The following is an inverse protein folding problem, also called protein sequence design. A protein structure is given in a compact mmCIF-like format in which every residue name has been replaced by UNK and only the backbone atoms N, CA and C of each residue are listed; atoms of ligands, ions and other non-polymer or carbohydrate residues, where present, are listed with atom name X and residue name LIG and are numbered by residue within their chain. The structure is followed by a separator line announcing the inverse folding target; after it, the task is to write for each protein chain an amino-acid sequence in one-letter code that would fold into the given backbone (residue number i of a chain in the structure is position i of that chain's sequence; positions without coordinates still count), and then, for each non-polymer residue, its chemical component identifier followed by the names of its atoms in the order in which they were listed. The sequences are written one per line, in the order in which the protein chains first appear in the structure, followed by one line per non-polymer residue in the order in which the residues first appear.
data_IF_284073520028
#
_entry.id   IF_284073520028
#
_cell.length_a   1.000
_cell.length_b   1.000
_cell.length_c   1.000
_cell.angle_alpha   90.00
_cell.angle_beta   90.00
_cell.angle_gamma   90.00
#
_symmetry.space_group_name_H-M   'P 1'
#
loop_
_entity.id
_entity.type
_entity.pdbx_description
1 polymer ?
#
# COMPACT_ATOMS: atom_id res chain seq x y z
N UNK A 1 -11.44 -10.84 -14.52
CA UNK A 1 -11.43 -11.18 -12.77
C UNK A 1 -12.89 -11.00 -12.70
N UNK A 2 -13.07 -12.02 -11.68
CA UNK A 2 -14.30 -11.61 -10.23
C UNK A 2 -13.54 -10.89 -9.31
N UNK A 3 -14.42 -9.63 -9.51
CA UNK A 3 -14.76 -8.64 -8.28
C UNK A 3 -16.09 -8.34 -7.80
N UNK A 4 -15.99 -8.80 -6.54
CA UNK A 4 -17.03 -9.32 -5.50
C UNK A 4 -16.81 -8.96 -3.89
N UNK A 5 -17.51 -8.10 -3.69
CA UNK A 5 -17.32 -7.45 -2.51
C UNK A 5 -18.57 -6.93 -1.51
N UNK A 6 -18.33 -6.75 -0.01
CA UNK A 6 -19.46 -6.30 0.52
C UNK A 6 -18.88 -4.73 0.59
N UNK A 7 -19.34 -3.54 0.48
CA UNK A 7 -18.73 -2.43 0.97
C UNK A 7 -19.79 -1.96 2.70
N UNK A 8 -18.92 -0.92 2.85
CA UNK A 8 -19.21 -0.42 4.01
C UNK A 8 -18.50 1.16 3.87
N UNK A 9 -19.52 2.26 4.14
CA UNK A 9 -19.08 3.49 4.10
C UNK A 9 -19.58 4.42 5.89
N UNK A 10 -18.53 4.71 6.11
CA UNK A 10 -18.72 5.72 7.77
C UNK A 10 -18.50 6.87 7.11
N UNK A 11 -19.23 8.14 7.53
CA UNK A 11 -19.22 9.27 7.61
C UNK A 11 -18.92 10.22 8.67
N UNK A 12 -17.76 10.91 9.21
CA UNK A 12 -17.01 11.55 10.10
C UNK A 12 -17.32 12.53 9.84
N UNK A 13 -17.90 13.43 11.08
CA UNK A 13 -17.29 14.85 11.08
C UNK A 13 -16.91 15.60 12.18
N UNK A 14 -15.62 16.32 12.09
CA UNK A 14 -15.25 16.65 13.39
C UNK A 14 -16.40 17.81 14.26
N UNK A 15 -16.17 17.57 15.57
CA UNK A 15 -17.23 17.89 16.58
C UNK A 15 -17.29 19.06 16.61
N UNK A 16 -15.86 19.57 16.71
CA UNK A 16 -15.48 21.12 17.31
C UNK A 16 -14.91 22.03 15.63
N UNK A 17 -14.36 22.80 16.11
CA UNK A 17 -13.20 23.59 15.02
C UNK A 17 -14.62 24.24 13.58
N UNK A 18 -13.55 23.18 12.68
CA UNK A 18 -14.03 23.72 11.04
C UNK A 18 -14.96 22.91 10.82
N UNK A 19 -15.49 21.83 11.56
CA UNK A 19 -16.41 20.81 11.54
C UNK A 19 -16.54 19.95 10.01
N UNK A 20 -15.25 19.60 9.33
CA UNK A 20 -15.14 19.23 8.29
C UNK A 20 -15.82 17.73 8.24
N UNK A 21 -15.79 17.12 6.91
CA UNK A 21 -16.10 15.49 7.34
C UNK A 21 -15.16 14.97 6.50
N UNK A 22 -15.55 13.81 6.38
CA UNK A 22 -14.75 12.83 5.95
C UNK A 22 -15.15 11.38 5.33
N UNK A 23 -15.11 10.61 4.24
CA UNK A 23 -15.68 9.69 3.97
C UNK A 23 -14.48 8.31 4.87
N UNK A 24 -14.98 7.36 5.31
CA UNK A 24 -14.09 5.87 5.16
C UNK A 24 -14.97 4.78 4.48
N UNK A 25 -14.44 4.71 3.25
CA UNK A 25 -14.49 3.22 2.80
C UNK A 25 -13.54 2.00 3.31
N UNK A 26 -14.57 1.22 3.37
CA UNK A 26 -14.18 0.09 3.08
C UNK A 26 -14.68 -1.17 2.38
N UNK A 27 -14.07 -2.53 1.77
CA UNK A 27 -14.75 -3.52 1.28
C UNK A 27 -14.04 -5.05 1.35
N UNK A 28 -14.56 -5.35 2.23
CA UNK A 28 -14.70 -6.61 2.23
C UNK A 28 -14.67 -7.77 1.11
N UNK A 29 -13.44 -8.49 0.66
CA UNK A 29 -13.33 -9.83 -0.20
C UNK A 29 -13.31 -10.58 0.76
N UNK A 30 -13.47 -11.86 0.06
CA UNK A 30 -13.74 -13.30 0.54
C UNK A 30 -11.78 -13.25 0.88
N UNK A 31 -11.05 -12.80 0.55
CA UNK A 31 -9.68 -13.04 0.49
C UNK A 31 -9.15 -11.96 1.02
N UNK A 32 -9.95 -10.85 1.43
CA UNK A 32 -9.09 -9.74 2.49
C UNK A 32 -9.97 -8.53 2.38
N UNK A 33 -9.68 -7.45 2.61
CA UNK A 33 -10.22 -6.43 3.09
C UNK A 33 -9.42 -5.46 2.87
N UNK A 34 -10.11 -4.20 2.18
CA UNK A 34 -9.22 -2.76 1.66
C UNK A 34 -10.03 -1.86 2.20
N UNK A 35 -9.77 -0.67 2.89
CA UNK A 35 -10.08 0.75 2.53
C UNK A 35 -9.39 1.77 2.37
N UNK A 36 -10.60 2.95 2.27
CA UNK A 36 -9.98 4.00 1.81
C UNK A 36 -10.30 5.58 2.47
N UNK A 37 -9.47 6.70 2.51
CA UNK A 37 -10.70 7.89 2.66
C UNK A 37 -10.88 8.46 1.82
N UNK A 38 -11.89 9.00 1.75
CA UNK A 38 -12.22 9.85 0.95
C UNK A 38 -12.80 11.46 0.96
N UNK A 39 -12.14 12.35 0.96
CA UNK A 39 -11.90 13.88 1.23
C UNK A 39 -13.32 15.00 -0.04
N UNK A 40 -13.72 15.13 1.12
CA UNK A 40 -14.79 16.07 0.01
C UNK A 40 -14.36 17.31 -0.28
N UNK A 41 -14.87 17.71 -1.29
CA UNK A 41 -15.28 19.54 -1.17
C UNK A 41 -15.20 19.93 0.09
N UNK A 42 -14.57 20.80 0.45
CA UNK A 42 -14.84 21.81 1.83
C UNK A 42 -14.59 23.06 1.81
N UNK A 43 -15.54 24.16 2.03
CA UNK A 43 -15.73 25.38 1.99
C UNK A 43 -14.22 26.47 2.15
N UNK A 44 -14.02 27.03 1.02
CA UNK A 44 -12.81 27.55 1.76
C UNK A 44 -11.84 27.01 0.89
N UNK A 45 -11.68 25.74 0.76
CA UNK A 45 -10.40 24.46 0.66
C UNK A 45 -10.17 24.18 -0.63
N UNK A 46 -9.44 24.40 -1.41
CA UNK A 46 -9.01 23.87 -2.41
C UNK A 46 -8.19 23.32 -2.56
N UNK A 47 -7.44 22.51 -1.65
CA UNK A 47 -5.78 22.01 -1.38
C UNK A 47 -5.47 21.56 -0.02
N UNK A 48 -4.60 20.57 0.18
CA UNK A 48 -4.52 20.11 1.16
C UNK A 48 -2.95 19.56 1.40
N UNK A 49 -1.89 19.92 1.92
CA UNK A 49 -0.74 19.27 2.29
C UNK A 49 -0.53 18.68 3.23
N UNK A 50 -0.26 17.09 3.06
CA UNK A 50 -0.35 15.99 3.63
C UNK A 50 1.07 15.81 4.87
N UNK A 51 1.20 16.06 5.76
CA UNK A 51 2.89 15.95 6.53
C UNK A 51 2.47 14.17 7.31
N UNK A 52 1.77 13.77 7.09
CA UNK A 52 1.41 12.53 8.14
C UNK A 52 -0.17 11.77 7.50
N UNK A 53 0.08 10.46 7.36
CA UNK A 53 -1.03 9.69 7.36
C UNK A 53 -1.28 8.99 9.19
N UNK A 54 -2.24 9.10 9.50
CA UNK A 54 -2.61 8.17 11.06
C UNK A 54 -2.75 6.61 11.13
N UNK A 55 -2.95 6.10 9.77
CA UNK A 55 -3.34 4.41 9.64
C UNK A 55 -2.51 3.70 10.14
N UNK A 56 -2.69 2.70 11.14
CA UNK A 56 -1.81 1.83 12.11
C UNK A 56 -2.20 0.49 11.79
N UNK A 57 -1.53 -0.48 11.53
CA UNK A 57 -1.64 -1.88 11.77
C UNK A 57 -1.61 -2.46 12.91
N UNK A 58 -2.32 -3.12 13.50
CA UNK A 58 -2.51 -3.93 15.23
C UNK A 58 -2.24 -5.40 14.92
N UNK A 59 -1.09 -6.30 15.58
CA UNK A 59 -1.41 -7.53 15.47
C UNK A 59 -1.78 -7.75 16.73
N UNK A 60 -2.61 -8.95 16.90
CA UNK A 60 -2.95 -9.75 18.01
C UNK A 60 -1.64 -10.49 18.89
N UNK A 61 -0.74 -10.55 18.21
CA UNK A 61 0.32 -11.69 18.33
C UNK A 61 1.90 -11.32 17.43
N UNK A 62 2.52 -11.52 18.34
CA UNK A 62 4.31 -11.38 17.59
C UNK A 62 4.45 -12.12 16.58
N UNK A 63 4.41 -12.49 15.27
CA UNK A 63 3.86 -13.34 14.05
C UNK A 63 5.47 -13.05 13.48
N UNK A 64 5.75 -13.91 12.51
CA UNK A 64 6.79 -13.86 12.02
C UNK A 64 6.80 -12.89 10.51
N UNK A 65 7.63 -12.52 9.90
CA UNK A 65 7.17 -11.58 8.45
C UNK A 65 8.33 -11.88 7.58
N UNK A 66 8.47 -11.75 6.30
CA UNK A 66 9.51 -11.62 5.16
C UNK A 66 8.80 -9.86 4.89
N UNK A 67 9.81 -9.45 4.74
CA UNK A 67 9.75 -7.81 4.27
C UNK A 67 11.11 -7.42 4.03
N UNK A 68 11.14 -6.00 3.52
CA UNK A 68 12.32 -5.40 3.30
C UNK A 68 12.38 -3.94 3.80
N UNK A 69 13.57 -3.64 4.23
CA UNK A 69 13.97 -2.28 5.37
C UNK A 69 13.67 -1.30 4.24
N UNK A 70 12.91 -0.43 4.88
CA UNK A 70 12.92 0.98 4.76
C UNK A 70 14.10 1.87 4.46
N UNK A 71 14.36 2.05 3.16
CA UNK A 71 15.40 3.01 2.32
C UNK A 71 15.43 3.21 1.42
N UNK A 72 16.39 3.90 0.64
CA UNK A 72 16.37 3.84 -1.02
C UNK A 72 16.77 2.79 -1.77
N UNK A 73 17.19 1.67 -1.43
CA UNK A 73 17.41 1.41 -2.21
C UNK A 73 16.42 -0.57 -1.89
N UNK A 74 15.64 0.04 -1.34
CA UNK A 74 14.56 -0.59 -0.40
C UNK A 74 14.04 -2.19 -1.57
N UNK A 75 13.38 -1.93 -2.96
CA UNK A 75 13.00 -2.52 -3.30
C UNK A 75 14.23 -3.24 -3.89
N UNK A 76 15.47 -3.02 -4.37
CA UNK A 76 16.81 -4.02 -4.16
C UNK A 76 17.40 -4.72 -3.58
N UNK A 77 16.95 -4.63 -1.88
CA UNK A 77 17.37 -5.56 -0.68
C UNK A 77 17.13 -6.65 -0.61
N UNK A 78 17.79 -7.78 -0.17
CA UNK A 78 17.17 -8.73 0.18
C UNK A 78 16.00 -8.80 1.28
N UNK A 79 15.61 -10.26 1.24
CA UNK A 79 14.18 -10.13 1.71
C UNK A 79 15.05 -10.75 3.01
N UNK A 80 14.25 -10.29 4.30
CA UNK A 80 14.72 -10.57 5.84
C UNK A 80 13.13 -11.69 6.55
N UNK A 81 13.64 -12.18 7.47
CA UNK A 81 12.42 -12.92 7.89
C UNK A 81 12.73 -13.27 9.47
N UNK A 82 11.86 -12.25 10.30
CA UNK A 82 12.28 -11.98 11.28
C UNK A 82 10.64 -11.66 11.65
N UNK A 83 10.82 -11.45 13.64
CA UNK A 83 9.52 -11.38 13.99
C UNK A 83 8.95 -9.87 13.80
N UNK A 84 7.36 -10.07 13.75
CA UNK A 84 7.13 -8.25 13.84
C UNK A 84 7.26 -7.31 14.67
N UNK A 85 7.91 -7.62 15.99
CA UNK A 85 8.54 -6.64 17.21
C UNK A 85 9.68 -6.66 16.66
N UNK A 86 10.87 -7.23 15.86
CA UNK A 86 11.92 -6.89 15.23
C UNK A 86 12.24 -5.75 13.70
N UNK A 87 11.39 -5.86 13.92
CA UNK A 87 11.34 -4.84 12.37
C UNK A 87 11.38 -3.37 12.25
N UNK A 88 11.99 -2.60 12.77
CA UNK A 88 12.04 -1.08 13.33
C UNK A 88 11.00 -0.47 11.62
N UNK A 89 11.09 -0.68 10.94
CA UNK A 89 10.55 -0.10 9.56
C UNK A 89 11.15 -1.34 8.03
N UNK A 90 9.67 -0.72 7.66
CA UNK A 90 9.32 -1.83 6.44
C UNK A 90 8.80 -0.78 4.84
N UNK A 91 9.14 -1.40 3.83
CA UNK A 91 8.20 -1.29 2.53
C UNK A 91 7.32 -2.60 2.54
N UNK A 92 6.41 -1.22 1.23
CA UNK A 92 5.24 -2.58 1.17
C UNK A 92 5.45 -3.09 -0.19
N UNK A 93 4.95 -4.55 -0.61
CA UNK A 93 4.11 -5.40 0.33
C UNK A 93 4.91 -6.28 1.19
N UNK A 94 4.26 -6.10 2.72
CA UNK A 94 4.92 -6.93 3.70
C UNK A 94 4.17 -8.24 3.90
N UNK A 95 5.05 -9.41 3.87
CA UNK A 95 4.50 -10.33 4.00
C UNK A 95 4.32 -11.25 5.71
N UNK A 96 3.39 -11.73 6.17
CA UNK A 96 3.03 -12.00 7.80
C UNK A 96 2.73 -13.40 7.79
N UNK A 97 3.25 -14.71 8.44
CA UNK A 97 3.07 -15.55 8.07
C UNK A 97 2.28 -15.61 9.61
N UNK A 98 0.92 -15.94 10.36
CA UNK A 98 0.54 -16.26 11.16
C UNK A 98 0.85 -17.94 12.00
N UNK A 99 0.70 -17.91 13.55
CA UNK A 99 1.37 -18.73 14.27
C UNK A 99 0.08 -19.87 13.81
N UNK A 100 -1.31 -19.40 13.62
CA UNK A 100 -2.47 -20.04 13.18
C UNK A 100 -2.77 -20.76 11.77
N UNK A 101 -1.19 -20.48 11.07
CA UNK A 101 -1.84 -20.91 9.89
C UNK A 101 -2.59 -20.59 8.87
N UNK A 102 -2.46 -18.60 9.46
CA UNK A 102 -2.86 -18.00 8.18
C UNK A 102 -1.62 -16.76 7.55
N UNK A 103 -1.71 -16.47 6.23
CA UNK A 103 -0.95 -15.63 5.54
C UNK A 103 -1.56 -14.31 5.47
N UNK A 104 -0.75 -12.95 5.49
CA UNK A 104 -1.44 -11.87 5.62
C UNK A 104 -0.13 -11.17 4.62
N UNK A 105 -0.52 -10.81 3.60
CA UNK A 105 0.08 -9.45 3.27
C UNK A 105 -0.38 -8.11 3.13
N UNK A 106 0.08 -7.40 3.28
CA UNK A 106 -0.44 -5.58 3.68
C UNK A 106 0.81 -5.12 2.30
N UNK A 107 -0.50 -4.67 2.08
CA UNK A 107 0.11 -3.63 0.79
C UNK A 107 -1.02 -2.11 0.71
N UNK A 108 -0.49 -1.60 -0.95
CA UNK A 108 -1.97 -0.60 -1.35
C UNK A 108 -2.29 -0.76 -2.45
N UNK A 109 -3.22 -0.06 -2.97
CA UNK A 109 -3.74 -0.28 -4.58
C UNK A 109 -3.99 1.38 -4.65
N UNK A 110 -4.21 1.39 -6.55
CA UNK A 110 -4.37 2.98 -6.95
C UNK A 110 -3.61 4.31 -6.27
N UNK A 111 -2.49 3.94 -6.12
CA UNK A 111 -1.34 4.77 -5.59
C UNK A 111 -1.77 6.14 -7.01
N UNK A 112 -1.95 7.07 -6.87
CA UNK A 112 -2.13 7.95 -7.97
C UNK A 112 -1.96 9.47 -6.93
N UNK A 113 -1.22 10.36 -7.06
CA UNK A 113 -1.31 11.60 -6.90
C UNK A 113 -1.18 11.70 -5.26
N UNK A 114 -0.27 10.67 -5.03
CA UNK A 114 0.03 10.35 -3.40
C UNK A 114 1.38 10.06 -3.24
N UNK A 115 1.59 10.49 -1.99
CA UNK A 115 3.09 9.38 -1.60
C UNK A 115 2.87 7.87 -1.40
N UNK A 116 3.66 6.92 -1.54
CA UNK A 116 3.39 5.39 -1.47
C UNK A 116 3.90 5.41 0.46
N UNK A 117 2.97 4.34 0.61
CA UNK A 117 3.38 3.76 1.85
C UNK A 117 4.46 2.76 2.00
N UNK A 118 4.87 3.36 3.54
CA UNK A 118 5.75 2.38 4.19
C UNK A 118 5.03 1.68 5.69
N UNK A 119 5.79 1.10 6.24
CA UNK A 119 5.14 1.02 8.07
C UNK A 119 7.06 1.16 8.71
N UNK A 120 6.04 1.99 9.86
CA UNK A 120 7.56 1.86 10.68
C UNK A 120 6.60 1.69 11.77
N UNK A 121 7.79 0.80 13.08
CA UNK A 121 7.39 0.28 14.09
C UNK A 121 6.56 1.17 14.87
N UNK A 122 5.36 1.12 15.22
CA UNK A 122 4.68 1.88 16.67
C UNK A 122 4.64 1.59 17.89
N UNK A 123 5.26 1.85 18.56
CA UNK A 123 5.85 1.50 19.55
C UNK A 123 4.71 2.14 20.88
N UNK A 124 3.16 2.31 20.55
CA UNK A 124 2.07 2.53 21.28
C UNK A 124 1.51 1.88 21.63
N UNK A 125 1.76 0.56 20.87
CA UNK A 125 0.95 -0.87 21.05
C UNK A 125 2.00 -2.04 21.11
N UNK A 126 1.93 -3.08 21.45
CA UNK A 126 2.72 -3.94 21.68
C UNK A 126 3.16 -4.66 20.55
N UNK A 127 2.21 -4.75 19.45
CA UNK A 127 2.82 -5.70 18.32
C UNK A 127 2.24 -4.45 17.06
N UNK A 128 2.86 -3.73 16.26
CA UNK A 128 1.81 -3.69 15.10
C UNK A 128 2.95 -2.21 14.21
N UNK A 129 2.24 -1.35 13.35
CA UNK A 129 2.98 -0.22 12.34
C UNK A 129 1.95 0.61 12.30
N UNK A 130 2.43 1.99 12.28
CA UNK A 130 2.21 3.01 11.71
C UNK A 130 2.49 2.81 10.10
N UNK A 131 1.29 4.01 9.55
CA UNK A 131 1.81 4.18 8.00
C UNK A 131 2.64 5.46 8.49
N UNK A 132 3.82 5.50 7.16
CA UNK A 132 5.01 6.45 7.00
C UNK A 132 4.99 6.77 5.27
N UNK A 133 4.67 7.65 5.23
CA UNK A 133 4.40 8.21 3.76
C UNK A 133 6.14 8.77 3.50
N UNK A 134 6.35 8.61 2.39
CA UNK A 134 8.12 9.38 2.11
C UNK A 134 7.70 11.02 1.59
N UNK A 135 8.27 11.52 2.37
CA UNK A 135 7.99 12.90 2.10
C UNK A 135 9.15 13.61 1.18
N UNK A 136 8.46 14.77 0.44
CA UNK A 136 9.14 15.15 -0.15
C UNK A 136 10.06 16.51 0.78
N UNK A 137 11.43 17.26 -0.24
CA UNK A 137 12.27 17.86 0.73
C UNK A 137 11.92 18.80 1.65
N UNK A 138 10.69 19.35 1.68
CA UNK A 138 10.03 20.14 2.26
C UNK A 138 9.12 19.58 3.55
N UNK A 139 9.11 18.35 3.69
CA UNK A 139 8.68 17.32 4.74
C UNK A 139 7.00 17.36 4.07
N UNK A 140 6.72 17.59 3.02
CA UNK A 140 5.20 17.30 2.77
C UNK A 140 5.63 15.89 1.70
N UNK A 141 4.16 15.05 2.82
CA UNK A 141 4.49 13.76 1.98
C UNK A 141 3.52 13.96 0.52
N UNK A 142 1.86 14.54 0.54
CA UNK A 142 1.14 14.80 -0.61
C UNK A 142 0.68 16.39 -0.78
N UNK A 143 0.84 16.85 -2.08
CA UNK A 143 0.15 18.05 -2.30
C UNK A 143 -1.19 17.83 -2.88
N UNK A 144 -2.20 17.21 -2.61
CA UNK A 144 -3.80 17.30 -3.09
C UNK A 144 -5.03 18.49 -3.39
N UNK A 145 -5.49 17.93 -4.16
CA UNK A 145 -6.31 18.89 -4.56
C UNK A 145 -7.72 18.06 -4.64
N UNK A 146 -9.00 18.90 -3.49
CA UNK A 146 -9.88 18.34 -3.38
C UNK A 146 -10.95 18.03 -4.33
N UNK A 147 -12.07 17.51 -4.71
CA UNK A 147 -12.09 16.07 -3.65
C UNK A 147 -10.83 15.36 -4.09
N UNK A 148 -10.62 14.45 -2.63
CA UNK A 148 -9.55 13.28 -3.33
C UNK A 148 -9.97 11.98 -2.85
N UNK A 149 -9.09 11.25 -3.07
CA UNK A 149 -9.63 9.69 -2.76
C UNK A 149 -7.94 9.45 -2.80
N UNK A 150 -7.81 8.87 -1.17
CA UNK A 150 -6.42 7.83 -0.88
C UNK A 150 -6.53 6.95 -1.61
N UNK A 151 -4.87 6.55 -1.74
CA UNK A 151 -4.92 5.16 -2.57
C UNK A 151 -5.94 4.03 -1.60
N UNK A 152 -5.87 2.86 -1.77
CA UNK A 152 -6.08 2.05 -0.92
C UNK A 152 -5.36 1.42 0.01
N UNK A 153 -5.29 1.28 1.26
CA UNK A 153 -5.26 -0.05 1.89
C UNK A 153 -5.26 -1.36 2.23
N UNK A 154 -4.85 -2.12 1.68
CA UNK A 154 -4.97 -3.74 1.36
C UNK A 154 -4.65 -4.38 2.51
N UNK A 155 -5.05 -5.67 2.77
CA UNK A 155 -4.59 -6.47 4.16
C UNK A 155 -5.32 -7.52 3.20
N UNK A 156 -4.51 -8.89 2.39
CA UNK A 156 -4.93 -9.80 1.38
C UNK A 156 -4.63 -11.03 3.01
N UNK A 157 -5.70 -11.72 2.88
CA UNK A 157 -5.67 -12.74 4.29
C UNK A 157 -6.21 -14.40 3.51
N UNK A 158 -5.07 -15.02 3.56
CA UNK A 158 -5.02 -16.35 3.25
C UNK A 158 -5.08 -17.45 4.09
N UNK A 159 -5.07 -18.67 3.59
CA UNK A 159 -4.68 -20.06 4.42
C UNK A 159 -3.59 -20.54 4.33
N UNK A 160 -3.16 -20.06 3.32
CA UNK A 160 -1.72 -20.61 2.60
C UNK A 160 -1.04 -19.73 1.78
N UNK A 161 0.17 -19.98 1.67
CA UNK A 161 0.91 -18.72 0.62
C UNK A 161 0.39 -18.82 -0.57
N UNK A 162 0.10 -19.52 -1.49
CA UNK A 162 -0.23 -19.54 -2.83
C UNK A 162 -1.65 -18.89 -3.19
N UNK A 163 -2.70 -18.67 -1.70
CA UNK A 163 -3.81 -18.01 -1.89
C UNK A 163 -3.25 -16.08 -1.89
N UNK A 164 -2.06 -15.93 -1.05
CA UNK A 164 -1.56 -14.51 -1.48
C UNK A 164 -1.43 -14.44 -3.24
N UNK A 165 -1.13 -15.09 -3.30
CA UNK A 165 -0.33 -15.21 -5.24
C UNK A 165 -2.08 -15.10 -5.86
N UNK A 166 -3.05 -15.98 -5.83
CA UNK A 166 -4.00 -15.94 -6.92
C UNK A 166 -5.09 -14.72 -6.13
N UNK A 167 -4.86 -14.39 -5.38
CA UNK A 167 -5.98 -13.03 -5.28
C UNK A 167 -5.75 -12.07 -6.21
N UNK A 168 -6.95 -11.36 -6.34
CA UNK A 168 -7.15 -10.65 -8.05
C UNK A 168 -7.14 -8.65 -6.71
N UNK A 169 -7.41 -8.49 -5.37
CA UNK A 169 -7.45 -7.82 -4.82
C UNK A 169 -7.18 -6.44 -5.04
N UNK A 170 -5.24 -6.41 -5.43
CA UNK A 170 -4.64 -4.95 -5.56
C UNK A 170 -5.56 -5.00 -7.00
N UNK A 171 -5.53 -5.86 -8.42
CA UNK A 171 -6.35 -4.89 -9.50
C UNK A 171 -7.57 -4.95 -9.49
N UNK A 172 -8.35 -5.02 -8.60
CA UNK A 172 -9.63 -5.02 -8.64
C UNK A 172 -10.19 -3.96 -7.55
N UNK A 173 -9.16 -3.24 -6.87
CA UNK A 173 -9.05 -2.10 -6.24
C UNK A 173 -8.91 -1.14 -7.23
N UNK A 174 -8.34 -0.96 -8.52
CA UNK A 174 -7.59 0.08 -9.30
C UNK A 174 -8.87 0.14 -10.29
N UNK A 175 -8.96 1.20 -10.74
CA UNK A 175 -10.11 2.14 -11.56
C UNK A 175 -10.10 0.90 -13.05
N UNK A 176 -11.01 0.68 -14.38
CA UNK A 176 -10.86 -0.06 -14.98
C UNK A 176 -9.83 0.46 -15.90
N UNK A 177 -9.50 -0.17 -16.92
CA UNK A 177 -8.91 0.13 -18.56
C UNK A 177 -9.01 1.64 -18.71
N UNK A 178 -8.46 2.73 -18.79
CA UNK A 178 -9.20 3.78 -19.31
C UNK A 178 -8.52 4.13 -20.67
N UNK A 179 -7.79 2.51 -21.24
CA UNK A 179 -7.73 3.19 -22.99
C UNK A 179 -8.55 1.89 -23.42
N UNK A 180 -8.86 2.61 -24.49
CA UNK A 180 -10.09 2.41 -25.00
C UNK A 180 -9.34 0.88 -26.30
N UNK A 181 -8.32 0.89 -26.43
CA UNK A 181 -7.87 0.17 -27.72
C UNK A 181 -6.47 -0.17 -27.15
N UNK A 182 -6.44 -1.50 -26.90
CA UNK A 182 -5.06 -2.30 -26.17
C UNK A 182 -4.51 -3.23 -26.94
N UNK A 183 -4.71 -3.04 -27.77
CA UNK A 183 -4.59 -4.55 -29.49
C UNK A 183 -3.32 -4.83 -29.43
N UNK A 184 -2.84 -3.37 -29.67
CA UNK A 184 -1.10 -3.03 -29.98
C UNK A 184 -0.32 -3.59 -28.51
N UNK A 185 -0.84 -3.82 -27.56
CA UNK A 185 -0.26 -4.33 -26.21
C UNK A 185 0.12 -5.91 -26.23
N UNK A 186 0.98 -6.34 -27.09
CA UNK A 186 1.72 -7.82 -26.80
C UNK A 186 2.71 -8.00 -26.10
N UNK A 187 2.83 -9.41 -25.32
CA UNK A 187 3.63 -10.03 -24.54
C UNK A 187 4.73 -10.63 -25.03
N UNK A 188 5.89 -10.35 -25.27
CA UNK A 188 7.34 -10.46 -25.80
C UNK A 188 8.52 -11.40 -24.90
N UNK A 189 9.25 -12.50 -25.32
CA UNK A 189 10.55 -12.62 -24.79
C UNK A 189 11.44 -11.90 -25.47
N UNK A 190 12.16 -11.44 -25.00
CA UNK A 190 13.50 -10.43 -25.29
C UNK A 190 14.69 -11.16 -25.35
N UNK A 191 15.85 -10.77 -25.49
CA UNK A 191 17.28 -11.33 -25.18
C UNK A 191 18.03 -9.69 -25.59
N UNK A 192 18.96 -9.54 -25.07
CA UNK A 192 19.53 -8.20 -25.65
C UNK A 192 21.00 -8.19 -25.06
N UNK A 193 21.52 -6.65 -25.80
CA UNK A 193 23.22 -6.82 -25.59
C UNK A 193 22.82 -6.18 -24.00
N UNK A 194 22.98 -6.56 -22.53
CA UNK A 194 22.98 -6.34 -21.75
C UNK A 194 23.64 -6.58 -20.56
N UNK A 195 24.02 -8.40 -20.23
CA UNK A 195 24.66 -8.78 -19.58
C UNK A 195 26.34 -8.69 -19.45
N UNK A 196 26.85 -8.03 -20.60
CA UNK A 196 28.04 -7.83 -21.13
C UNK A 196 28.72 -6.84 -20.40
N UNK A 197 27.69 -5.77 -20.14
CA UNK A 197 27.80 -4.76 -19.80
C UNK A 197 28.11 -4.77 -18.01
N UNK A 198 27.09 -5.30 -17.59
CA UNK A 198 26.42 -5.45 -16.12
C UNK A 198 28.14 -6.53 -15.51
N UNK A 199 28.64 -7.75 -16.14
CA UNK A 199 29.58 -7.74 -15.98
C UNK A 199 31.15 -7.23 -16.27
N UNK A 200 31.19 -6.19 -16.56
CA UNK A 200 32.24 -5.47 -16.96
C UNK A 200 33.42 -5.70 -18.27
N UNK A 201 32.37 -6.90 -19.43
CA UNK A 201 32.95 -7.35 -21.03
C UNK A 201 33.03 -6.33 -21.87
N UNK A 202 31.94 -5.36 -21.85
CA UNK A 202 31.64 -4.28 -22.53
C UNK A 202 31.21 -2.85 -21.63
N UNK A 203 31.37 -1.70 -22.31
CA UNK A 203 31.02 -0.31 -22.08
C UNK A 203 29.86 -0.38 -22.43
N UNK A 204 28.94 0.79 -21.84
CA UNK A 204 27.83 1.62 -22.18
C UNK A 204 27.86 2.40 -23.56
N UNK A 205 29.02 3.35 -23.65
CA UNK A 205 29.89 3.75 -25.05
C UNK A 205 30.33 3.46 -25.67
#
# INVERSE_FOLDING_TARGET
MRNHYNEAVWELREKEGLKRNIKIIARSYNDGVAFRYILPEWPNTDSLLITKEKTGFRFASDHKAWWIPQDEFAYESLHQYTLLSEIPAANTPITIETNDSLYICIHEAALLDYSEITLIKDTSVAVGFAAALWPEPDGVCARIALPFKSPWRSIIISKDAGGLIESNLILNLNEPCALEDVSWIKPMKFVGIWWGMHIGKYTWT
#
